data_IF_080648280690
#
_entry.id   IF_080648280690
#
_cell.length_a   1.000
_cell.length_b   1.000
_cell.length_c   1.000
_cell.angle_alpha   90.00
_cell.angle_beta   90.00
_cell.angle_gamma   90.00
#
_symmetry.space_group_name_H-M   'P 1'
#
loop_
_entity.id
_entity.type
_entity.pdbx_description
1 polymer ?
#
# COMPACT_ATOMS: atom_id res chain seq x y z
N UNK A 1 -10.60 54.80 -1.86
CA UNK A 1 -10.73 53.47 -0.96
C UNK A 1 -11.95 52.93 -0.78
N UNK A 2 -11.58 51.86 -1.34
CA UNK A 2 -12.18 50.42 -0.40
C UNK A 2 -11.25 49.10 -0.70
N UNK A 3 -10.70 48.64 0.37
CA UNK A 3 -9.26 47.52 0.31
C UNK A 3 -10.67 46.00 -0.06
N UNK A 4 -9.89 44.93 -0.76
CA UNK A 4 -10.09 43.87 -0.93
C UNK A 4 -9.10 42.97 -1.11
N UNK A 5 -8.74 42.26 -0.29
CA UNK A 5 -7.19 41.21 -0.28
C UNK A 5 -7.38 40.07 -0.91
N UNK A 6 -6.25 39.90 -1.83
CA UNK A 6 -5.00 38.33 -1.68
C UNK A 6 -6.41 37.32 -2.96
N UNK A 7 -5.98 36.71 -3.44
CA UNK A 7 -5.53 35.85 -3.81
C UNK A 7 -4.74 35.62 -4.82
N UNK A 8 -3.45 34.67 -4.87
CA UNK A 8 -2.35 34.49 -5.81
C UNK A 8 -3.19 33.39 -6.81
N UNK A 9 -2.60 33.97 -8.14
CA UNK A 9 -2.93 33.15 -9.67
C UNK A 9 -2.69 31.87 -9.49
N UNK A 10 -3.68 31.26 -9.72
CA UNK A 10 -3.47 29.85 -10.45
C UNK A 10 -3.51 29.53 -11.52
N UNK A 11 -2.01 28.73 -11.79
CA UNK A 11 -1.99 28.48 -13.18
C UNK A 11 -2.68 27.30 -13.67
N UNK A 12 -3.12 27.45 -15.05
CA UNK A 12 -3.49 27.16 -15.75
C UNK A 12 -2.81 26.14 -16.95
N UNK A 13 -2.73 24.96 -17.42
CA UNK A 13 -2.33 23.89 -18.51
C UNK A 13 -3.22 23.19 -19.53
N UNK A 14 -3.08 23.76 -20.67
CA UNK A 14 -4.06 23.35 -21.40
C UNK A 14 -3.52 22.18 -22.44
N UNK A 15 -4.35 20.99 -22.20
CA UNK A 15 -4.18 19.77 -23.59
C UNK A 15 -5.27 19.48 -24.12
N UNK A 16 -5.24 19.08 -25.32
CA UNK A 16 -6.37 18.85 -25.86
C UNK A 16 -7.92 19.41 -25.86
N UNK A 17 -7.35 20.58 -25.83
CA UNK A 17 -8.56 21.78 -25.48
C UNK A 17 -9.24 21.99 -24.26
N UNK A 18 -9.33 21.04 -22.99
CA UNK A 18 -9.82 21.01 -21.81
C UNK A 18 -8.57 21.69 -20.82
N UNK A 19 -9.33 22.53 -20.16
CA UNK A 19 -9.16 23.33 -18.98
C UNK A 19 -8.45 22.87 -17.72
N UNK A 20 -7.23 22.50 -16.91
CA UNK A 20 -6.70 21.98 -15.94
C UNK A 20 -6.17 22.81 -14.36
N UNK A 21 -6.55 22.25 -13.59
CA UNK A 21 -6.07 23.14 -12.33
C UNK A 21 -5.12 22.46 -11.71
N UNK A 22 -3.73 23.25 -11.51
CA UNK A 22 -2.86 22.80 -11.01
C UNK A 22 -3.08 22.28 -9.58
N UNK A 23 -3.27 20.74 -9.19
CA UNK A 23 -3.43 20.09 -8.11
C UNK A 23 -4.85 18.85 -8.15
N UNK A 24 -5.68 18.98 -9.38
CA UNK A 24 -6.20 18.05 -9.51
C UNK A 24 -6.44 16.82 -10.73
N UNK A 25 -6.69 16.02 -9.74
CA UNK A 25 -5.90 14.11 -11.22
C UNK A 25 -6.81 14.93 -12.14
N UNK A 26 -6.39 14.76 -13.44
CA UNK A 26 -6.73 14.82 -14.61
C UNK A 26 -7.57 13.22 -15.09
N UNK A 27 -8.45 13.00 -15.47
CA UNK A 27 -9.02 11.93 -16.06
C UNK A 27 -8.82 12.41 -17.44
N UNK A 28 -8.01 11.66 -18.07
CA UNK A 28 -8.53 11.09 -19.54
C UNK A 28 -9.12 10.29 -20.31
N UNK A 29 -10.61 10.50 -21.17
CA UNK A 29 -11.10 9.54 -21.54
C UNK A 29 -11.30 9.41 -22.95
N UNK A 30 -11.80 8.22 -23.30
CA UNK A 30 -11.53 7.53 -25.15
C UNK A 30 -12.36 6.45 -24.69
N UNK A 31 -13.09 6.07 -26.24
CA UNK A 31 -13.30 5.02 -26.41
C UNK A 31 -13.10 3.80 -26.22
N UNK A 32 -12.20 3.60 -25.10
CA UNK A 32 -11.36 2.04 -25.11
C UNK A 32 -11.38 2.30 -23.10
N UNK A 33 -11.28 3.55 -22.28
CA UNK A 33 -11.91 3.90 -21.05
C UNK A 33 -11.50 4.86 -20.22
N UNK A 34 -11.05 5.08 -19.00
CA UNK A 34 -10.64 6.12 -18.21
C UNK A 34 -9.17 6.02 -17.92
N UNK A 35 -8.47 6.86 -17.94
CA UNK A 35 -6.82 7.22 -17.33
C UNK A 35 -6.86 8.49 -16.34
N UNK A 36 -6.23 8.27 -15.64
CA UNK A 36 -5.58 9.53 -14.43
C UNK A 36 -4.76 9.57 -14.21
N UNK A 37 -4.19 11.16 -14.31
CA UNK A 37 -2.81 11.49 -14.18
C UNK A 37 -2.61 12.03 -12.74
N UNK A 38 -1.45 12.07 -12.31
CA UNK A 38 -0.44 13.12 -11.34
C UNK A 38 0.73 13.74 -11.86
N UNK A 39 0.52 15.18 -12.35
CA UNK A 39 1.95 15.73 -12.62
C UNK A 39 2.31 14.80 -13.63
N UNK A 40 1.72 14.25 -14.96
CA UNK A 40 1.55 14.06 -16.03
C UNK A 40 1.91 12.69 -16.10
N UNK A 41 1.91 11.84 -14.79
CA UNK A 41 2.60 10.24 -14.41
C UNK A 41 0.72 9.66 -14.21
N UNK A 42 0.55 8.48 -14.75
CA UNK A 42 -0.44 7.87 -14.47
C UNK A 42 -0.40 7.60 -13.30
N UNK A 43 -1.48 8.46 -12.45
CA UNK A 43 -1.24 7.92 -10.93
C UNK A 43 -2.73 8.28 -10.21
N UNK A 44 -3.53 7.95 -9.47
CA UNK A 44 -4.83 8.17 -8.98
C UNK A 44 -5.17 8.15 -7.54
N UNK A 45 -5.28 8.89 -6.88
CA UNK A 45 -5.63 9.62 -5.17
C UNK A 45 -6.57 8.66 -4.70
N UNK A 46 -6.63 8.07 -3.34
CA UNK A 46 -7.48 7.60 -2.67
C UNK A 46 -7.70 6.00 -3.05
N UNK A 47 -6.52 5.13 -3.35
CA UNK A 47 -6.88 3.54 -4.03
C UNK A 47 -7.73 3.42 -4.59
N UNK A 48 -8.19 4.51 -5.24
CA UNK A 48 -9.05 4.18 -6.64
C UNK A 48 -7.91 4.30 -8.19
N UNK A 49 -8.21 3.16 -8.59
CA UNK A 49 -7.51 2.65 -10.27
C UNK A 49 -7.21 4.05 -11.31
N UNK A 50 -5.90 4.22 -11.53
CA UNK A 50 -5.70 5.07 -12.43
C UNK A 50 -5.72 4.62 -13.72
N UNK A 51 -6.40 3.35 -14.28
CA UNK A 51 -7.09 2.99 -15.22
C UNK A 51 -8.11 1.86 -15.07
N UNK A 52 -9.31 2.60 -15.86
CA UNK A 52 -11.09 1.86 -15.55
C UNK A 52 -10.93 1.45 -17.14
N UNK A 53 -11.00 0.20 -17.90
CA UNK A 53 -11.20 -0.02 -19.44
C UNK A 53 -12.61 -0.19 -19.30
N UNK A 54 -13.68 -0.37 -20.16
CA UNK A 54 -14.81 -0.50 -20.66
C UNK A 54 -15.15 -1.79 -20.43
N UNK A 55 -14.49 -2.93 -20.71
CA UNK A 55 -14.19 -4.44 -20.41
C UNK A 55 -14.27 -4.35 -18.43
N UNK A 56 -14.17 -3.51 -17.80
CA UNK A 56 -14.05 -3.57 -16.26
C UNK A 56 -12.59 -3.50 -15.86
N UNK A 57 -12.01 -3.73 -16.55
CA UNK A 57 -10.11 -3.73 -16.20
C UNK A 57 -10.30 -2.46 -15.32
N UNK A 58 -9.03 -3.23 -14.46
CA UNK A 58 -8.86 -1.30 -13.37
C UNK A 58 -7.32 -2.46 -13.18
N UNK A 59 -6.50 -0.60 -13.30
CA UNK A 59 -4.99 -0.45 -12.70
C UNK A 59 -4.69 0.50 -12.15
N UNK A 60 -4.15 -0.30 -11.33
CA UNK A 60 -3.25 1.08 -10.22
C UNK A 60 -2.08 1.38 -10.17
N UNK A 61 -2.26 2.79 -10.54
CA UNK A 61 -0.55 3.24 -10.89
C UNK A 61 -0.09 4.65 -9.99
N UNK A 62 1.19 4.36 -9.18
CA UNK A 62 1.72 5.58 -8.32
C UNK A 62 2.67 5.91 -8.90
N UNK A 63 2.82 7.40 -9.03
CA UNK A 63 4.26 8.21 -9.53
C UNK A 63 4.47 7.51 -11.21
N UNK A 64 3.14 6.38 -11.88
CA UNK A 64 3.73 6.18 -13.52
C UNK A 64 3.97 5.13 -13.07
N UNK A 65 4.51 4.34 -12.20
CA UNK A 65 4.94 2.84 -12.25
C UNK A 65 3.70 2.13 -11.26
N UNK A 66 2.84 0.99 -12.04
CA UNK A 66 2.30 -0.10 -11.13
C UNK A 66 2.45 -0.36 -9.84
N UNK A 67 1.22 0.22 -8.85
CA UNK A 67 1.63 -0.03 -7.91
C UNK A 67 0.04 -0.05 -7.24
N UNK A 68 -0.12 -0.75 -6.14
CA UNK A 68 -1.04 -0.63 -4.86
C UNK A 68 -0.28 -1.35 -3.51
N UNK A 69 -0.48 -0.63 -2.58
CA UNK A 69 -0.44 -1.25 -0.97
C UNK A 69 -1.86 -2.07 -0.74
N UNK A 70 -2.70 -2.02 -0.87
CA UNK A 70 -4.28 -2.38 -0.29
C UNK A 70 -5.02 -3.37 -0.95
N UNK A 71 -4.02 -4.05 -2.68
CA UNK A 71 -4.86 -5.06 -3.39
C UNK A 71 -4.00 -5.61 -4.41
N UNK A 72 -5.10 -5.97 -5.01
CA UNK A 72 -4.48 -6.13 -6.50
C UNK A 72 -4.03 -4.87 -7.25
N UNK A 73 -2.89 -4.71 -8.37
CA UNK A 73 -2.68 -3.64 -8.80
C UNK A 73 -3.06 -3.55 -10.67
N UNK A 74 -3.57 -4.79 -10.59
CA UNK A 74 -3.84 -5.24 -12.28
C UNK A 74 -5.28 -6.31 -12.07
N UNK A 75 -6.77 -5.90 -12.48
CA UNK A 75 -7.51 -6.61 -12.23
C UNK A 75 -7.84 -7.07 -14.10
N UNK A 76 -8.69 -7.99 -13.97
CA UNK A 76 -8.70 -8.20 -15.74
C UNK A 76 -10.20 -9.18 -15.29
N UNK A 77 -11.30 -9.11 -15.33
CA UNK A 77 -12.63 -9.90 -15.21
C UNK A 77 -12.79 -11.00 -16.37
N UNK A 78 -12.55 -10.61 -17.40
CA UNK A 78 -12.79 -11.20 -18.68
C UNK A 78 -11.72 -12.72 -18.45
N UNK A 79 -10.71 -12.59 -17.53
CA UNK A 79 -10.05 -13.67 -17.60
C UNK A 79 -9.76 -14.55 -16.13
N UNK A 80 -10.42 -13.46 -15.29
CA UNK A 80 -9.72 -13.71 -13.72
C UNK A 80 -8.79 -13.19 -13.36
N UNK A 81 -7.50 -12.73 -14.30
CA UNK A 81 -6.61 -11.88 -13.74
C UNK A 81 -6.76 -10.86 -12.67
N UNK A 82 -5.64 -11.57 -11.65
CA UNK A 82 -5.31 -10.69 -10.46
C UNK A 82 -3.67 -10.14 -10.48
N UNK A 83 -3.27 -9.36 -10.60
CA UNK A 83 -1.84 -9.31 -10.46
C UNK A 83 -1.45 -7.97 -9.67
N UNK A 84 -0.28 -8.12 -8.60
CA UNK A 84 -0.43 -7.58 -7.21
C UNK A 84 1.13 -7.15 -7.80
N UNK A 85 1.28 -5.25 -7.89
CA UNK A 85 2.86 -5.02 -7.89
C UNK A 85 3.17 -3.91 -6.54
N UNK A 86 4.57 -3.71 -6.38
CA UNK A 86 4.62 -2.89 -5.85
C UNK A 86 6.09 -1.81 -6.25
N UNK A 87 5.64 -0.53 -6.17
CA UNK A 87 6.91 0.17 -7.01
C UNK A 87 6.87 -0.38 -8.45
N UNK A 88 6.33 -0.56 -9.24
CA UNK A 88 7.19 -0.91 -10.46
C UNK A 88 7.42 -2.31 -10.93
N UNK A 89 7.61 -2.79 -9.38
CA UNK A 89 7.75 -4.42 -9.28
C UNK A 89 7.06 -5.52 -9.12
N UNK A 90 6.73 -6.28 -10.14
CA UNK A 90 5.22 -7.67 -9.56
C UNK A 90 5.53 -8.63 -8.41
N UNK A 91 4.75 -9.16 -8.18
CA UNK A 91 4.72 -9.34 -6.62
C UNK A 91 4.28 -10.96 -6.79
N UNK A 92 4.95 -11.88 -6.62
CA UNK A 92 4.28 -13.02 -6.72
C UNK A 92 3.94 -14.08 -5.33
N UNK A 93 2.65 -14.35 -5.27
CA UNK A 93 2.47 -15.60 -4.44
C UNK A 93 2.77 -17.01 -4.19
N UNK A 94 3.61 -17.35 -3.75
CA UNK A 94 3.87 -18.84 -3.30
C UNK A 94 2.88 -19.83 -2.57
N UNK A 95 2.07 -21.01 -3.43
CA UNK A 95 1.22 -21.43 -2.53
C UNK A 95 1.39 -22.54 -1.29
N UNK A 96 2.91 -22.88 -1.77
CA UNK A 96 3.20 -24.04 -1.25
C UNK A 96 3.65 -23.75 0.31
N UNK A 97 4.54 -22.04 0.25
CA UNK A 97 5.15 -21.61 1.38
C UNK A 97 3.95 -20.89 1.46
N UNK A 98 2.80 -20.75 1.00
CA UNK A 98 1.81 -19.29 1.35
C UNK A 98 2.62 -18.16 2.03
N UNK A 99 3.42 -17.62 1.10
CA UNK A 99 4.14 -16.26 1.30
C UNK A 99 4.15 -15.68 -0.29
N UNK A 100 3.83 -14.14 0.32
CA UNK A 100 3.97 -12.98 -0.74
C UNK A 100 5.86 -12.63 -1.06
N UNK A 101 6.49 -12.60 -2.22
CA UNK A 101 7.30 -11.77 -2.74
C UNK A 101 8.35 -10.95 -3.63
N UNK A 102 8.40 -9.84 -3.39
CA UNK A 102 8.64 -9.28 -4.03
C UNK A 102 9.92 -9.26 -5.84
N UNK A 103 9.87 -10.62 -5.58
CA UNK A 103 10.70 -10.62 -6.79
C UNK A 103 10.90 -12.36 -6.94
N UNK A 104 11.13 -13.01 -8.07
CA UNK A 104 10.81 -14.61 -8.36
C UNK A 104 11.86 -15.05 -7.65
N UNK A 105 13.50 -14.94 -7.38
CA UNK A 105 14.06 -15.43 -6.74
C UNK A 105 13.98 -15.17 -5.34
N UNK A 106 12.47 -15.19 -4.87
CA UNK A 106 11.91 -15.42 -3.29
C UNK A 106 12.79 -14.28 -2.33
N UNK A 107 13.53 -13.35 -2.64
CA UNK A 107 14.47 -13.06 -2.10
C UNK A 107 13.83 -11.93 -1.04
N UNK A 108 12.77 -11.15 -0.91
CA UNK A 108 12.54 -10.09 -0.70
C UNK A 108 11.00 -10.15 -0.08
N UNK A 109 10.15 -10.30 1.47
CA UNK A 109 9.16 -10.62 1.86
C UNK A 109 8.42 -9.00 1.80
N UNK A 110 6.96 -8.74 1.49
CA UNK A 110 6.66 -7.81 1.52
C UNK A 110 4.89 -8.17 1.51
N UNK A 111 4.02 -7.54 2.41
CA UNK A 111 2.57 -7.64 2.73
C UNK A 111 1.53 -6.91 1.64
N UNK A 112 0.62 -7.54 1.21
CA UNK A 112 -0.12 -6.76 0.28
C UNK A 112 -1.79 -7.26 0.88
N UNK A 113 -2.66 -5.77 0.97
CA UNK A 113 -3.92 -5.92 1.60
C UNK A 113 -4.31 -6.22 3.07
N UNK A 114 -3.25 -5.78 3.56
CA UNK A 114 -3.32 -6.13 5.16
C UNK A 114 -3.21 -8.07 5.17
N UNK A 115 -2.87 -8.80 4.46
CA UNK A 115 -2.28 -9.86 4.52
C UNK A 115 -1.33 -10.01 5.17
N UNK A 116 -1.18 -11.06 5.88
CA UNK A 116 -0.29 -11.90 6.12
C UNK A 116 1.00 -11.93 5.19
N UNK A 117 2.08 -11.68 5.13
CA UNK A 117 3.34 -12.54 4.34
C UNK A 117 3.22 -13.91 4.24
N UNK A 118 3.64 -14.40 5.78
CA UNK A 118 4.24 -15.57 6.01
C UNK A 118 2.81 -16.04 6.96
N UNK A 119 2.22 -17.74 6.62
CA UNK A 119 1.66 -17.95 7.54
C UNK A 119 2.08 -19.47 7.81
N UNK A 120 2.93 -19.47 9.04
CA UNK A 120 3.45 -20.86 9.71
C UNK A 120 2.10 -22.06 10.02
N UNK A 121 2.73 -23.46 10.11
CA UNK A 121 2.19 -24.37 10.23
C UNK A 121 1.27 -24.46 11.37
N UNK A 122 2.28 -23.95 12.73
CA UNK A 122 1.33 -23.65 13.98
C UNK A 122 0.72 -22.71 13.61
N UNK A 123 0.09 -21.83 12.97
CA UNK A 123 -1.13 -20.49 12.86
C UNK A 123 -0.28 -19.03 13.02
N UNK A 124 0.53 -19.37 13.52
CA UNK A 124 1.92 -18.23 13.46
C UNK A 124 1.51 -16.81 12.14
N UNK A 125 1.13 -15.85 12.41
CA UNK A 125 0.84 -14.95 10.97
C UNK A 125 2.04 -13.82 11.33
N UNK A 126 3.17 -14.31 10.11
CA UNK A 126 3.65 -12.55 10.37
C UNK A 126 3.96 -11.76 9.08
N UNK A 127 3.73 -10.25 9.14
CA UNK A 127 3.82 -9.20 8.30
C UNK A 127 4.99 -8.85 8.02
N UNK A 128 5.37 -8.09 6.61
CA UNK A 128 6.66 -7.69 5.80
C UNK A 128 6.31 -6.40 5.56
N UNK A 129 7.40 -5.20 5.38
CA UNK A 129 7.75 -4.39 4.63
C UNK A 129 9.46 -4.53 4.03
N UNK A 130 9.62 -4.56 2.50
CA UNK A 130 10.63 -4.83 1.95
C UNK A 130 11.66 -5.64 3.25
N UNK A 131 11.11 -6.65 3.35
CA UNK A 131 11.61 -8.19 4.12
C UNK A 131 12.26 -7.70 5.61
N UNK A 132 11.57 -6.67 6.07
CA UNK A 132 11.77 -6.69 7.35
C UNK A 132 10.35 -6.51 8.62
N UNK A 133 10.38 -6.86 9.29
CA UNK A 133 9.00 -6.86 10.45
C UNK A 133 8.25 -5.82 10.02
N UNK A 134 7.02 -5.60 9.40
CA UNK A 134 6.46 -4.25 10.06
C UNK A 134 4.50 -4.51 9.31
N UNK A 135 4.25 -3.83 10.51
CA UNK A 135 2.67 -3.08 10.05
C UNK A 135 2.71 -2.01 10.56
N UNK A 136 1.70 -1.74 9.58
CA UNK A 136 0.91 -0.14 9.86
C UNK A 136 -0.26 0.65 10.84
N UNK A 137 -1.19 -0.64 11.11
CA UNK A 137 -2.01 -0.39 11.40
C UNK A 137 -3.05 -1.82 12.43
N UNK A 138 -1.68 -2.46 12.70
CA UNK A 138 -1.38 -3.85 13.36
C UNK A 138 -0.38 -4.36 14.02
N UNK A 139 -0.19 -5.10 14.80
CA UNK A 139 0.84 -5.71 15.02
C UNK A 139 1.12 -6.87 13.49
N UNK A 140 2.45 -6.94 13.46
CA UNK A 140 3.48 -7.60 12.73
C UNK A 140 3.70 -8.89 13.26
N UNK A 141 3.69 -9.93 14.13
CA UNK A 141 3.10 -11.19 14.57
C UNK A 141 1.99 -10.91 15.23
N UNK A 142 1.78 -11.80 14.66
CA UNK A 142 0.18 -12.91 15.42
C UNK A 142 0.47 -14.58 15.90
N UNK A 143 0.89 -14.46 17.07
CA UNK A 143 0.52 -15.89 17.57
C UNK A 143 -0.48 -16.77 18.08
N UNK A 144 -0.93 -18.27 17.25
CA UNK A 144 -2.25 -19.10 17.46
C UNK A 144 -2.89 -18.13 18.91
N UNK A 145 -1.99 -18.63 19.91
CA UNK A 145 -2.49 -18.46 21.60
C UNK A 145 -3.00 -16.63 21.64
N UNK A 146 -3.46 -15.63 20.57
CA UNK A 146 -3.83 -14.33 20.66
C UNK A 146 -2.23 -13.58 20.95
N UNK A 147 -0.82 -13.83 21.54
CA UNK A 147 -0.12 -13.28 21.49
C UNK A 147 0.29 -12.37 20.73
N UNK A 148 0.75 -11.15 20.69
CA UNK A 148 0.97 -10.38 19.42
C UNK A 148 2.22 -9.36 19.60
N UNK A 149 3.32 -8.89 18.58
CA UNK A 149 4.17 -7.96 18.69
C UNK A 149 4.06 -6.87 17.49
N UNK A 150 4.12 -5.87 17.43
CA UNK A 150 3.79 -4.66 17.35
C UNK A 150 5.74 -4.38 16.71
N UNK A 151 5.87 -4.10 15.35
CA UNK A 151 6.62 -3.91 14.69
C UNK A 151 6.87 -3.12 13.70
N UNK A 152 8.19 -2.08 13.39
CA UNK A 152 7.96 -1.19 12.79
C UNK A 152 9.24 -1.16 12.04
N UNK A 153 9.42 -1.16 10.66
CA UNK A 153 10.59 -0.94 9.92
C UNK A 153 11.94 -1.95 10.82
N UNK A 154 11.28 -3.16 10.86
CA UNK A 154 12.28 -4.11 11.81
C UNK A 154 12.49 -3.80 13.17
N UNK A 155 11.75 -3.26 13.48
CA UNK A 155 12.07 -2.76 14.69
C UNK A 155 10.87 -2.55 15.82
N UNK A 156 10.70 -3.20 17.17
CA UNK A 156 9.78 -3.13 18.44
C UNK A 156 9.34 -1.84 18.29
N UNK A 157 7.96 -1.65 17.90
CA UNK A 157 7.29 0.21 18.19
C UNK A 157 5.63 0.02 18.80
N UNK A 158 5.39 0.63 19.22
CA UNK A 158 3.59 0.68 19.06
C UNK A 158 3.77 2.12 19.68
N UNK A 159 3.12 3.05 19.15
CA UNK A 159 2.60 4.48 19.39
C UNK A 159 1.86 4.40 20.51
N UNK A 160 1.14 3.68 20.98
CA UNK A 160 -0.13 3.83 22.05
C UNK A 160 0.04 2.25 22.08
N UNK A 161 0.71 2.12 23.82
CA UNK A 161 0.75 0.80 24.22
C UNK A 161 1.71 -0.17 24.27
N UNK A 162 1.79 -1.64 24.95
CA UNK A 162 2.73 -2.48 24.64
C UNK A 162 3.09 -2.85 23.30
N UNK A 163 4.39 -2.70 23.01
CA UNK A 163 4.78 -3.41 21.54
C UNK A 163 4.81 -5.17 21.36
N UNK A 164 4.62 -5.31 22.69
CA UNK A 164 4.75 -6.64 22.74
C UNK A 164 3.99 -7.36 23.91
N UNK A 165 3.10 -8.51 23.90
CA UNK A 165 1.96 -8.57 24.87
C UNK A 165 1.92 -10.59 24.60
N UNK A 166 3.07 -11.00 25.89
CA UNK A 166 2.91 -12.58 25.80
C UNK A 166 1.76 -12.68 27.14
N UNK A 167 0.44 -13.36 26.67
CA UNK A 167 -0.16 -13.76 27.84
C UNK A 167 -0.90 -12.35 28.74
N UNK A 168 -0.26 -12.23 29.95
CA UNK A 168 -0.26 -11.02 31.06
C UNK A 168 0.65 -10.09 30.96
N UNK A 169 1.44 -10.51 30.20
CA UNK A 169 2.89 -9.40 30.35
C UNK A 169 2.74 -9.09 29.26
N UNK A 170 3.56 -7.41 29.35
CA UNK A 170 3.55 -6.49 28.64
C UNK A 170 4.79 -5.73 28.56
N UNK A 171 5.48 -5.60 27.27
CA UNK A 171 6.33 -5.00 26.92
C UNK A 171 6.50 -3.73 26.33
N UNK A 172 7.07 -2.76 26.49
CA UNK A 172 6.98 -1.33 25.66
C UNK A 172 8.34 -0.79 24.84
N UNK A 173 8.35 -0.96 23.97
CA UNK A 173 9.55 -0.60 23.09
C UNK A 173 9.32 0.80 22.74
N UNK A 174 10.30 1.76 22.29
CA UNK A 174 10.52 2.90 21.71
C UNK A 174 11.33 2.71 20.16
N UNK A 175 11.07 2.42 19.39
CA UNK A 175 11.65 2.46 18.37
C UNK A 175 13.18 1.24 18.37
N UNK A 176 12.88 -0.04 18.97
CA UNK A 176 13.42 -1.06 19.13
C UNK A 176 14.14 -1.16 20.74
N UNK A 177 13.96 0.07 21.52
CA UNK A 177 14.62 0.20 22.73
C UNK A 177 13.40 -0.32 23.99
N UNK A 178 14.36 -0.54 24.78
CA UNK A 178 12.93 -1.31 26.05
C UNK A 178 13.03 -0.38 26.61
N UNK A 179 11.62 0.22 27.33
CA UNK A 179 10.99 1.19 28.18
C UNK A 179 10.74 0.93 29.31
N UNK A 180 9.89 -0.27 29.69
CA UNK A 180 9.23 -0.78 30.77
C UNK A 180 9.01 -2.23 30.27
N UNK A 181 8.26 -2.61 31.28
CA UNK A 181 7.20 -4.21 31.41
C UNK A 181 6.59 -4.09 32.51
N UNK A 182 5.50 -4.33 32.65
CA UNK A 182 4.52 -4.93 33.59
C UNK A 182 5.04 -6.80 34.32
#
# INVERSE_FOLDING_TARGET
MYYMTRLKTIEHWKLNQEYHRKNDSHAYRDMWGKVWYVNGKRHRRNDLPAVVKNDGSQEWYYTGKRHRENGPAVIIPKNGIIEYWYDGTQIYYDEEEKTYYLDFKKQVLHSFGNKPTRIHPNGTKEWYYMGVLHRGDGPAVIYPNGDCEWWRYGKRHKKTGPAVSYGNKQYWFNYGEFVKSN
#
